data_IF_406658899726
#
_entry.id   IF_406658899726
#
_cell.length_a   1.000
_cell.length_b   1.000
_cell.length_c   1.000
_cell.angle_alpha   90.00
_cell.angle_beta   90.00
_cell.angle_gamma   90.00
#
_symmetry.space_group_name_H-M   'P 1'
#
loop_
_entity.id
_entity.type
_entity.pdbx_description
1 polymer ?
#
# COMPACT_ATOMS: atom_id res chain seq x y z
N UNK A 1 19.59 0.49 -9.65
CA UNK A 1 18.57 1.42 -9.94
C UNK A 1 17.69 1.80 -8.85
N UNK A 2 17.61 3.14 -8.84
CA UNK A 2 16.78 3.84 -7.28
C UNK A 2 15.76 3.88 -7.30
N UNK A 3 14.96 4.08 -6.48
CA UNK A 3 13.37 4.36 -6.50
C UNK A 3 12.66 5.45 -7.93
N UNK A 4 13.23 6.31 -7.30
CA UNK A 4 13.03 7.18 -8.76
C UNK A 4 13.13 6.94 -10.06
N UNK A 5 14.40 6.02 -10.59
CA UNK A 5 14.48 5.56 -12.17
C UNK A 5 13.40 4.07 -12.10
N UNK A 6 12.89 3.55 -11.22
CA UNK A 6 12.20 2.61 -10.89
C UNK A 6 10.81 2.86 -11.22
N UNK A 7 9.92 4.35 -10.85
CA UNK A 7 8.90 5.14 -11.16
C UNK A 7 8.76 6.02 -12.74
N UNK A 8 10.20 5.75 -13.18
CA UNK A 8 10.27 6.59 -14.17
C UNK A 8 9.99 4.66 -15.47
N UNK A 9 10.92 4.01 -14.86
CA UNK A 9 10.55 2.80 -15.58
C UNK A 9 9.05 2.32 -15.67
N UNK A 10 8.30 2.25 -14.68
CA UNK A 10 7.01 2.02 -14.22
C UNK A 10 5.80 2.61 -15.01
N UNK A 11 6.45 4.21 -15.06
CA UNK A 11 5.85 5.23 -16.46
C UNK A 11 5.98 4.77 -17.75
N UNK A 12 7.29 4.11 -18.04
CA UNK A 12 7.23 3.84 -19.28
C UNK A 12 6.61 2.28 -19.74
N UNK A 13 6.56 1.69 -18.78
CA UNK A 13 6.13 -0.15 -19.39
C UNK A 13 4.45 0.67 -19.12
N UNK A 14 3.74 1.57 -18.39
CA UNK A 14 2.68 2.05 -18.82
C UNK A 14 1.97 2.44 -19.90
N UNK A 15 2.67 3.67 -20.30
CA UNK A 15 2.86 3.93 -22.01
C UNK A 15 3.05 2.59 -22.94
N UNK A 16 3.77 1.66 -22.57
CA UNK A 16 3.51 0.65 -23.73
C UNK A 16 2.60 -0.30 -23.69
N UNK A 17 1.47 -0.28 -22.53
CA UNK A 17 0.33 -0.92 -22.48
C UNK A 17 0.77 -2.23 -21.49
N UNK A 18 1.87 -2.12 -20.27
CA UNK A 18 1.96 -3.29 -19.96
C UNK A 18 1.84 -3.06 -18.71
N UNK A 19 0.43 -2.29 -18.28
CA UNK A 19 -0.33 -2.33 -17.26
C UNK A 19 0.43 -3.19 -15.70
N UNK A 20 0.20 -4.50 -15.79
CA UNK A 20 0.87 -5.69 -14.83
C UNK A 20 2.27 -5.59 -14.34
N UNK A 21 3.44 -5.32 -15.76
CA UNK A 21 4.58 -4.82 -15.15
C UNK A 21 4.97 -3.19 -14.74
N UNK A 22 3.98 -2.50 -14.91
CA UNK A 22 4.01 -0.99 -14.55
C UNK A 22 3.53 -1.18 -12.88
N UNK A 23 2.53 -2.04 -12.48
CA UNK A 23 2.24 -2.34 -11.15
C UNK A 23 3.34 -2.49 -10.12
N UNK A 24 3.98 -3.41 -10.87
CA UNK A 24 4.74 -4.49 -10.34
C UNK A 24 6.43 -3.97 -9.97
N UNK A 25 6.70 -2.47 -11.21
CA UNK A 25 8.09 -1.60 -10.86
C UNK A 25 7.36 -0.07 -9.51
N UNK A 26 6.29 0.20 -10.08
CA UNK A 26 6.06 0.79 -8.91
C UNK A 26 5.86 0.45 -7.42
N UNK A 27 5.42 -0.78 -6.99
CA UNK A 27 5.43 -1.52 -5.93
C UNK A 27 7.24 -1.58 -5.10
N UNK A 28 8.29 -1.85 -6.19
CA UNK A 28 9.41 -2.38 -5.95
C UNK A 28 10.05 -0.71 -5.73
N UNK A 29 9.55 0.45 -6.31
CA UNK A 29 10.18 1.43 -5.94
C UNK A 29 9.71 2.47 -4.57
N UNK A 30 8.13 1.44 -4.16
CA UNK A 30 7.87 1.98 -2.99
C UNK A 30 8.73 1.37 -1.66
N UNK A 31 8.71 0.15 -1.84
CA UNK A 31 9.52 -0.61 -1.00
C UNK A 31 10.82 -0.08 -0.48
N UNK A 32 11.04 0.20 -1.76
CA UNK A 32 12.80 0.59 -1.97
C UNK A 32 12.78 1.97 -0.77
N UNK A 33 11.71 2.72 -1.44
CA UNK A 33 11.77 4.29 -0.82
C UNK A 33 10.94 4.65 0.97
N UNK A 34 10.77 3.64 1.73
CA UNK A 34 10.05 3.01 2.46
C UNK A 34 11.46 3.21 3.64
N UNK A 35 12.07 2.33 2.91
CA UNK A 35 13.86 2.81 3.90
C UNK A 35 14.21 3.80 3.74
N UNK A 36 14.14 4.94 3.24
CA UNK A 36 14.84 6.10 3.15
C UNK A 36 13.73 6.97 3.70
N UNK A 37 12.82 6.71 4.11
CA UNK A 37 11.18 7.70 4.56
C UNK A 37 11.06 8.32 3.13
N UNK A 38 11.43 8.68 1.59
CA UNK A 38 11.28 9.56 0.98
C UNK A 38 9.46 9.70 0.79
N UNK A 39 8.82 10.00 1.03
CA UNK A 39 7.77 10.83 0.94
C UNK A 39 7.14 11.14 -0.62
N UNK A 40 8.18 11.85 -1.57
CA UNK A 40 8.17 12.22 -2.76
C UNK A 40 7.54 10.74 -3.72
N UNK A 41 8.36 10.02 -3.33
CA UNK A 41 8.43 8.42 -4.04
C UNK A 41 6.63 7.77 -3.94
N UNK A 42 6.52 7.88 -2.94
CA UNK A 42 5.14 7.32 -2.09
C UNK A 42 4.47 8.29 -3.26
N UNK A 43 4.00 9.48 -3.27
CA UNK A 43 3.29 10.53 -3.84
C UNK A 43 3.21 10.35 -5.48
N UNK A 44 4.37 10.09 -6.29
CA UNK A 44 4.78 9.87 -7.44
C UNK A 44 3.92 8.42 -7.96
N UNK A 45 4.44 7.16 -6.91
CA UNK A 45 3.77 6.12 -6.68
C UNK A 45 2.01 6.00 -6.81
N UNK A 46 1.74 6.84 -5.95
CA UNK A 46 0.08 7.14 -6.08
C UNK A 46 -0.62 7.59 -7.07
N UNK A 47 -0.13 8.49 -7.42
CA UNK A 47 -0.27 9.18 -8.59
C UNK A 47 -0.21 8.51 -9.74
N UNK A 48 0.49 7.72 -10.23
CA UNK A 48 0.73 6.70 -11.07
C UNK A 48 -0.27 5.76 -11.03
N UNK A 49 -0.47 5.26 -10.25
CA UNK A 49 -1.48 3.73 -9.56
C UNK A 49 -2.70 4.87 -9.74
N UNK A 50 -3.14 5.63 -9.54
CA UNK A 50 -4.25 5.94 -10.11
C UNK A 50 -4.63 6.14 -11.56
N UNK A 51 -3.76 6.37 -12.00
CA UNK A 51 -3.51 6.48 -13.91
C UNK A 51 -3.51 5.13 -14.23
N UNK A 52 -3.24 4.49 -13.74
CA UNK A 52 -3.05 2.47 -14.15
C UNK A 52 -4.25 1.82 -13.50
N UNK A 53 -4.90 2.58 -12.73
CA UNK A 53 -6.40 2.28 -12.18
C UNK A 53 -7.50 2.71 -12.98
N UNK A 54 -7.28 3.81 -13.45
CA UNK A 54 -8.36 4.66 -14.54
C UNK A 54 -8.16 4.03 -15.78
N UNK A 55 -6.82 3.61 -16.21
CA UNK A 55 -7.08 3.22 -17.76
C UNK A 55 -6.96 1.95 -17.83
N UNK A 56 -7.37 0.87 -16.72
CA UNK A 56 -7.04 -0.55 -16.69
C UNK A 56 -8.07 -1.40 -16.23
N UNK A 57 -8.53 -2.38 -16.21
CA UNK A 57 -9.72 -3.16 -15.73
C UNK A 57 -8.95 -4.46 -15.04
N UNK A 58 -10.16 -5.52 -14.45
CA UNK A 58 -9.54 -6.47 -13.76
C UNK A 58 -8.44 -6.77 -12.89
N UNK A 59 -7.59 -7.53 -13.27
CA UNK A 59 -6.43 -7.94 -11.83
C UNK A 59 -5.75 -6.16 -11.31
N UNK A 60 -5.35 -5.79 -12.82
CA UNK A 60 -4.51 -5.07 -12.71
C UNK A 60 -4.79 -3.45 -12.21
N UNK A 61 -6.63 -3.22 -12.47
CA UNK A 61 -7.10 -1.99 -12.12
C UNK A 61 -6.95 -2.46 -10.68
N UNK A 62 -6.88 -3.41 -9.61
CA UNK A 62 -7.15 -3.79 -8.35
C UNK A 62 -5.73 -3.73 -7.65
N UNK A 63 -5.04 -4.33 -8.31
CA UNK A 63 -3.77 -4.11 -8.24
C UNK A 63 -3.28 -2.41 -7.63
N UNK A 64 -3.30 -1.80 -9.24
CA UNK A 64 -2.85 -0.27 -9.23
C UNK A 64 -3.91 0.18 -8.08
N UNK A 65 -5.14 0.12 -7.79
CA UNK A 65 -5.74 0.87 -6.57
C UNK A 65 -5.26 0.53 -5.15
N UNK A 66 -5.19 -0.90 -4.94
CA UNK A 66 -4.55 -1.28 -3.73
C UNK A 66 -2.86 -0.43 -3.35
N UNK A 67 -2.07 -0.20 -4.46
CA UNK A 67 -1.18 0.47 -4.65
C UNK A 67 -0.98 2.00 -4.18
N UNK A 68 -2.09 2.12 -4.78
CA UNK A 68 -2.37 3.99 -4.39
C UNK A 68 -2.93 4.20 -3.00
N UNK A 69 -3.95 3.45 -2.49
CA UNK A 69 -4.06 3.23 -1.32
C UNK A 69 -2.97 3.31 -0.10
N UNK A 70 -2.18 2.02 -0.29
CA UNK A 70 -1.13 1.91 0.26
C UNK A 70 -0.50 3.29 0.54
N UNK A 71 -0.34 3.65 -0.10
CA UNK A 71 0.97 4.94 -0.42
C UNK A 71 0.11 6.25 0.14
N UNK A 72 -1.26 6.61 0.17
CA UNK A 72 -1.74 7.87 0.90
C UNK A 72 -1.72 7.26 2.01
N UNK A 73 -2.19 5.53 2.69
CA UNK A 73 -1.91 5.48 4.24
C UNK A 73 0.04 5.67 4.58
N UNK A 74 0.13 5.36 3.87
CA UNK A 74 2.16 5.89 4.24
C UNK A 74 2.41 7.38 4.47
N UNK A 75 1.42 8.44 3.71
CA UNK A 75 1.71 9.47 3.62
C UNK A 75 0.72 10.04 4.68
N UNK A 76 -0.31 9.65 4.99
CA UNK A 76 -0.86 10.29 6.11
C UNK A 76 -0.36 9.69 7.57
N UNK A 77 0.19 8.76 7.45
CA UNK A 77 0.70 8.55 8.68
C UNK A 77 1.87 9.43 9.25
N UNK A 78 2.57 10.22 8.23
CA UNK A 78 3.91 11.26 8.64
C UNK A 78 3.43 12.55 8.92
N UNK A 79 1.70 12.68 9.29
CA UNK A 79 1.38 13.90 10.17
C UNK A 79 0.59 13.67 11.37
N UNK A 80 0.37 12.30 11.79
CA UNK A 80 -0.56 11.68 12.74
C UNK A 80 0.71 11.08 13.34
N UNK A 81 1.38 11.76 14.55
CA UNK A 81 2.54 10.73 15.61
C UNK A 81 1.21 10.20 16.70
N UNK A 82 1.03 8.76 16.39
CA UNK A 82 0.94 7.73 16.89
C UNK A 82 1.84 7.24 17.66
N UNK A 83 2.33 7.23 19.19
CA UNK A 83 3.04 7.04 20.42
C UNK A 83 3.63 5.53 19.71
N UNK A 84 4.93 5.45 19.82
CA UNK A 84 5.91 3.98 19.83
C UNK A 84 5.09 3.13 21.17
N UNK A 85 3.73 2.34 20.57
CA UNK A 85 3.62 1.85 21.37
C UNK A 85 4.16 0.23 21.37
N UNK A 86 5.61 0.49 22.19
CA UNK A 86 6.19 -0.85 22.64
C UNK A 86 6.06 -1.96 21.65
N UNK A 87 7.36 -2.22 21.30
CA UNK A 87 7.61 -3.70 20.78
C UNK A 87 7.52 -5.11 21.34
N UNK A 88 6.74 -4.65 22.59
CA UNK A 88 5.84 -6.26 23.03
C UNK A 88 4.05 -6.71 22.19
N UNK A 89 3.86 -5.19 21.76
CA UNK A 89 2.28 -5.24 21.55
C UNK A 89 2.49 -5.93 19.98
N UNK A 90 4.07 -6.19 19.34
CA UNK A 90 4.04 -6.73 17.77
C UNK A 90 4.15 -8.41 18.17
N UNK A 91 4.57 -8.61 18.81
CA UNK A 91 4.56 -10.17 19.57
C UNK A 91 3.31 -10.86 19.89
N UNK A 92 2.45 -10.31 20.42
CA UNK A 92 1.36 -10.89 20.58
C UNK A 92 0.28 -10.58 19.68
N UNK A 93 0.27 -9.55 18.83
CA UNK A 93 -0.60 -9.42 17.67
C UNK A 93 -0.56 -10.92 16.51
N UNK A 94 0.57 -10.84 16.04
CA UNK A 94 0.61 -11.86 15.42
C UNK A 94 0.39 -13.77 15.56
N UNK A 95 -0.27 -14.00 16.88
CA UNK A 95 -1.17 -15.17 17.08
C UNK A 95 -2.39 -15.52 16.73
N UNK A 96 -3.15 -14.07 16.15
CA UNK A 96 -4.62 -14.17 15.91
C UNK A 96 -4.75 -13.49 14.63
N UNK A 97 -4.50 -13.82 13.33
CA UNK A 97 -4.86 -13.02 12.07
C UNK A 97 -6.21 -13.71 12.16
N UNK A 98 -6.38 -12.56 11.32
CA UNK A 98 -8.11 -12.61 10.68
C UNK A 98 -8.20 -11.94 8.87
N UNK A 99 -8.75 -12.52 7.95
CA UNK A 99 -9.17 -11.68 7.11
C UNK A 99 -9.72 -10.30 6.88
N UNK A 100 -9.83 -9.32 6.00
CA UNK A 100 -10.07 -8.08 6.17
C UNK A 100 -11.29 -8.19 5.33
N UNK A 101 -12.27 -8.24 5.68
CA UNK A 101 -13.85 -8.60 4.65
C UNK A 101 -13.79 -7.53 3.55
N UNK A 102 -12.81 -6.81 3.30
CA UNK A 102 -13.32 -5.17 2.09
C UNK A 102 -11.81 -6.25 0.98
N UNK A 103 -10.87 -6.05 1.47
CA UNK A 103 -9.72 -6.72 0.55
C UNK A 103 -9.28 -8.40 1.07
N UNK A 104 -9.34 -8.90 1.38
CA UNK A 104 -9.71 -10.50 1.90
C UNK A 104 -7.79 -10.21 2.28
N UNK A 105 -6.95 -9.11 2.76
CA UNK A 105 -6.01 -9.56 2.97
C UNK A 105 -5.75 -9.89 4.66
N UNK A 106 -4.68 -10.51 5.00
CA UNK A 106 -4.12 -10.67 6.40
C UNK A 106 -3.98 -9.93 7.01
N UNK A 107 -4.93 -9.57 8.15
CA UNK A 107 -4.82 -8.75 9.23
C UNK A 107 -5.01 -9.04 10.67
N UNK A 108 -4.51 -8.13 11.55
CA UNK A 108 -4.55 -8.85 13.13
C UNK A 108 -5.97 -9.00 13.55
N UNK A 109 -6.56 -9.85 14.70
CA UNK A 109 -7.93 -9.58 14.71
C UNK A 109 -8.30 -8.53 15.07
N UNK A 110 -7.20 -7.81 16.53
CA UNK A 110 -7.43 -6.67 17.12
C UNK A 110 -7.61 -5.59 15.76
N UNK A 111 -7.20 -5.41 14.80
CA UNK A 111 -6.88 -4.71 13.76
C UNK A 111 -8.76 -3.84 13.85
N UNK A 112 -8.66 -2.70 13.97
CA UNK A 112 -9.72 -1.90 14.05
C UNK A 112 -9.77 -1.03 12.68
N UNK A 113 -8.87 -1.00 11.73
CA UNK A 113 -8.50 -0.50 10.51
C UNK A 113 -8.21 -1.28 9.65
N UNK A 114 -8.11 -1.84 8.78
CA UNK A 114 -7.18 -2.37 7.66
C UNK A 114 -5.90 -1.84 7.42
N UNK A 115 -4.43 -2.37 7.89
CA UNK A 115 -3.54 -1.42 7.19
C UNK A 115 -3.70 -1.40 5.42
N UNK A 116 -3.88 -2.39 5.12
CA UNK A 116 -3.85 -2.51 3.52
C UNK A 116 -4.96 -1.63 2.50
N UNK A 117 -6.34 -1.42 3.05
CA UNK A 117 -7.44 -1.17 2.34
C UNK A 117 -8.11 0.53 3.04
N UNK A 118 -7.59 0.08 4.46
CA UNK A 118 -8.41 1.27 5.08
C UNK A 118 -9.36 1.29 5.46
N UNK A 119 -10.35 -0.25 5.11
CA UNK A 119 -11.51 -0.63 5.96
C UNK A 119 -11.77 -0.18 7.38
N UNK A 120 -12.55 0.09 7.58
CA UNK A 120 -12.84 0.36 9.27
C UNK A 120 -13.56 -1.23 10.15
N UNK A 121 -12.85 -1.93 10.48
CA UNK A 121 -13.43 -3.39 10.95
C UNK A 121 -13.98 -3.11 12.40
N UNK A 122 -15.07 -3.52 12.62
CA UNK A 122 -16.34 -3.43 13.67
C UNK A 122 -15.25 -4.41 14.69
N UNK A 123 -15.26 -4.31 16.41
CA UNK A 123 -15.00 -5.05 16.96
C UNK A 123 -15.68 -6.30 17.38
N UNK A 124 -15.11 -7.44 17.15
CA UNK A 124 -15.92 -8.68 17.88
C UNK A 124 -16.99 -8.14 18.77
N UNK A 125 -18.07 -8.61 18.61
CA UNK A 125 -19.22 -9.08 19.98
C UNK A 125 -18.79 -9.60 20.92
N UNK A 126 -18.33 -8.87 22.16
CA UNK A 126 -18.24 -9.47 23.40
C UNK A 126 -18.63 -10.81 23.93
#
# INVERSE_FOLDING_TARGET
MTPDDLIDHARAEWAAGRGGKAVALAWDAVNRAMDKGSSGILRQAADLADDIAAGSQGRTERDARQLADYCRHCLAGVGNGTQADSLLSLVTSWRRRRRCPDCAESISKDARVCPHCGYRIAPPPA
#
